data_IF_288889328117
#
_entry.id   IF_288889328117
#
_cell.length_a   1.000
_cell.length_b   1.000
_cell.length_c   1.000
_cell.angle_alpha   90.00
_cell.angle_beta   90.00
_cell.angle_gamma   90.00
#
_symmetry.space_group_name_H-M   'P 1'
#
loop_
_entity.id
_entity.type
_entity.pdbx_description
1 polymer ?
#
# COMPACT_ATOMS: atom_id res chain seq x y z
N UNK A 1 8.04 9.24 -17.75
CA UNK A 1 7.25 9.36 -16.76
C UNK A 1 7.29 10.55 -16.77
N UNK A 2 6.12 11.43 -16.54
CA UNK A 2 5.88 12.46 -16.31
C UNK A 2 5.09 12.73 -15.00
N UNK A 3 4.73 14.15 -14.45
CA UNK A 3 4.19 14.26 -13.27
C UNK A 3 2.70 13.50 -13.67
N UNK A 4 1.62 13.57 -12.70
CA UNK A 4 0.35 13.25 -12.87
C UNK A 4 0.36 11.84 -13.98
N UNK A 5 1.16 11.25 -14.67
CA UNK A 5 0.64 10.41 -15.70
C UNK A 5 0.41 9.04 -14.41
N UNK A 6 -0.72 8.50 -15.64
CA UNK A 6 -1.51 7.33 -14.66
C UNK A 6 -1.52 6.38 -15.95
N UNK A 7 -0.49 5.17 -15.51
CA UNK A 7 -0.13 3.91 -16.73
C UNK A 7 -1.27 2.66 -16.48
N UNK A 8 -1.47 1.80 -17.45
CA UNK A 8 -2.46 0.88 -16.57
C UNK A 8 -1.10 0.00 -17.69
N UNK A 9 -1.10 -1.22 -16.90
CA UNK A 9 -0.19 -2.70 -17.36
C UNK A 9 -1.68 -3.61 -17.74
N UNK A 10 -1.96 -4.02 -19.15
CA UNK A 10 -2.79 -4.93 -19.53
C UNK A 10 -2.32 -6.01 -20.15
N UNK A 11 -3.05 -7.10 -20.13
CA UNK A 11 -2.24 -7.72 -20.91
C UNK A 11 -2.73 -9.33 -19.88
N UNK A 12 -3.14 -10.46 -20.58
CA UNK A 12 -3.54 -11.74 -20.23
C UNK A 12 -2.49 -12.51 -19.06
N UNK A 13 -1.43 -12.10 -18.70
CA UNK A 13 -0.24 -12.74 -18.18
C UNK A 13 -0.34 -11.61 -16.87
N UNK A 14 -1.10 -12.17 -15.48
CA UNK A 14 -0.91 -11.50 -14.25
C UNK A 14 0.08 -11.51 -13.69
N UNK A 15 0.67 -12.62 -13.75
CA UNK A 15 1.76 -13.32 -12.99
C UNK A 15 3.53 -12.41 -13.42
N UNK A 16 3.14 -12.26 -14.81
CA UNK A 16 4.42 -11.27 -15.36
C UNK A 16 4.31 -9.92 -14.84
N UNK A 17 3.04 -9.00 -14.64
CA UNK A 17 2.82 -7.68 -14.40
C UNK A 17 2.99 -7.94 -12.91
N UNK A 18 2.45 -8.95 -11.80
CA UNK A 18 3.24 -8.73 -10.33
C UNK A 18 4.77 -8.77 -10.50
N UNK A 19 5.59 -9.86 -11.18
CA UNK A 19 7.00 -9.83 -11.38
C UNK A 19 7.58 -8.68 -11.64
N UNK A 20 6.93 -7.90 -12.68
CA UNK A 20 7.37 -6.44 -12.95
C UNK A 20 7.39 -5.61 -11.69
N UNK A 21 6.20 -5.43 -11.04
CA UNK A 21 5.74 -4.95 -10.21
C UNK A 21 6.89 -4.93 -8.46
N UNK A 22 7.30 -5.58 -8.85
CA UNK A 22 7.68 -6.45 -7.52
C UNK A 22 9.68 -6.45 -7.94
N UNK A 23 9.72 -6.17 -8.93
CA UNK A 23 11.44 -5.58 -9.13
C UNK A 23 11.04 -4.04 -8.98
N UNK A 24 10.19 -3.58 -9.80
CA UNK A 24 10.06 -1.91 -9.69
C UNK A 24 9.99 -1.09 -8.11
N UNK A 25 9.71 -2.24 -7.34
CA UNK A 25 9.67 -1.83 -5.72
C UNK A 25 10.68 -2.27 -4.79
N UNK A 26 11.42 -3.17 -5.45
CA UNK A 26 12.76 -3.54 -5.09
C UNK A 26 12.84 -4.77 -4.71
N UNK A 27 11.65 -5.37 -4.33
CA UNK A 27 11.36 -6.77 -3.75
C UNK A 27 12.46 -8.22 -4.60
N UNK A 28 12.39 -7.89 -6.02
CA UNK A 28 13.09 -8.71 -6.46
C UNK A 28 14.01 -7.85 -7.77
N UNK A 29 15.09 -8.99 -7.27
CA UNK A 29 16.30 -8.88 -8.94
C UNK A 29 15.60 -9.03 -10.13
N UNK A 30 16.16 -7.70 -11.36
CA UNK A 30 15.44 -7.87 -12.81
C UNK A 30 16.56 -9.50 -13.22
N UNK A 31 16.27 -10.58 -14.06
CA UNK A 31 17.17 -11.32 -14.70
C UNK A 31 18.36 -10.83 -15.53
N UNK A 32 17.80 -9.75 -15.98
CA UNK A 32 18.89 -9.06 -16.97
C UNK A 32 18.38 -7.64 -16.87
N UNK A 33 19.26 -6.28 -17.89
CA UNK A 33 18.74 -5.01 -17.61
C UNK A 33 18.66 -4.55 -16.49
N UNK A 34 18.59 -3.39 -16.82
CA UNK A 34 18.61 -2.26 -15.37
C UNK A 34 17.23 -1.66 -15.08
N UNK A 35 16.95 -0.47 -14.51
CA UNK A 35 15.95 0.52 -14.33
C UNK A 35 16.34 1.36 -13.29
N UNK A 36 15.81 2.53 -13.16
CA UNK A 36 16.32 3.72 -12.52
C UNK A 36 15.18 4.35 -12.04
N UNK A 37 14.74 5.13 -10.54
CA UNK A 37 14.34 5.57 -10.02
C UNK A 37 15.11 7.11 -10.31
N UNK A 38 13.79 8.24 -10.44
CA UNK A 38 14.38 9.46 -10.53
C UNK A 38 15.34 9.79 -8.94
N UNK A 39 15.99 10.87 -8.78
CA UNK A 39 16.31 11.06 -7.31
C UNK A 39 15.40 11.69 -6.51
N UNK A 40 14.34 12.71 -7.29
CA UNK A 40 13.02 12.77 -5.93
C UNK A 40 11.57 12.09 -6.18
N UNK A 41 12.00 10.66 -6.36
CA UNK A 41 10.55 9.94 -6.60
C UNK A 41 10.86 9.16 -5.36
N UNK A 42 10.08 8.79 -4.73
CA UNK A 42 9.37 7.23 -3.79
C UNK A 42 8.53 6.87 -3.99
N UNK A 43 8.55 5.23 -3.89
CA UNK A 43 7.51 4.46 -4.70
C UNK A 43 6.98 3.86 -2.96
N UNK A 44 5.42 3.89 -3.33
CA UNK A 44 5.10 3.30 -2.40
C UNK A 44 4.06 1.80 -3.19
N UNK A 45 4.17 0.30 -3.06
CA UNK A 45 3.98 -0.71 -3.90
C UNK A 45 2.48 -1.18 -2.73
N UNK A 46 2.11 -1.27 -3.39
CA UNK A 46 0.12 -1.94 -3.31
C UNK A 46 0.24 -3.24 -3.38
N UNK A 47 0.60 -4.84 -3.18
CA UNK A 47 1.01 -6.07 -3.46
C UNK A 47 0.05 -6.96 -3.39
N UNK A 48 -0.25 -7.64 -4.75
CA UNK A 48 -1.90 -8.31 -4.99
C UNK A 48 -2.31 -8.99 -3.64
N UNK A 49 -1.20 -10.11 -3.11
CA UNK A 49 -1.40 -10.18 -1.49
C UNK A 49 -0.94 -9.45 -0.26
N UNK A 50 -1.85 -8.90 0.38
CA UNK A 50 -1.21 -8.30 1.24
C UNK A 50 -1.35 -8.78 2.64
N UNK A 51 -1.04 -10.56 2.78
CA UNK A 51 -1.87 -10.98 3.76
C UNK A 51 -0.37 -10.45 4.77
N UNK A 52 0.41 -10.74 4.12
CA UNK A 52 1.73 -10.43 5.44
C UNK A 52 1.81 -9.06 6.01
N UNK A 53 0.79 -7.88 5.44
CA UNK A 53 1.07 -6.81 6.08
C UNK A 53 0.29 -6.62 7.19
N UNK A 54 -0.83 -7.42 7.70
CA UNK A 54 -1.63 -8.03 8.81
C UNK A 54 -1.39 -9.14 9.38
N UNK A 55 -0.41 -9.77 9.62
CA UNK A 55 -0.10 -11.18 10.21
C UNK A 55 0.41 -10.41 11.85
N UNK A 56 0.51 -9.45 12.37
CA UNK A 56 0.83 -8.80 13.54
C UNK A 56 -0.25 -8.79 14.54
N UNK A 57 -0.12 -8.92 15.47
CA UNK A 57 -1.51 -8.40 16.50
C UNK A 57 -0.89 -7.28 17.24
N UNK A 58 -1.15 -6.34 16.29
CA UNK A 58 -1.93 -4.99 16.18
C UNK A 58 -2.76 -4.76 15.99
N UNK A 59 -3.40 -3.37 16.24
CA UNK A 59 -4.42 -2.17 16.35
C UNK A 59 -3.65 -1.53 14.95
N UNK A 60 -5.01 -1.15 13.82
CA UNK A 60 -4.34 -0.21 13.28
C UNK A 60 -4.30 0.79 13.45
N UNK A 61 -4.04 1.55 14.55
CA UNK A 61 -3.07 2.92 14.80
C UNK A 61 -1.78 2.94 14.57
N UNK A 62 -1.40 1.43 15.95
CA UNK A 62 -0.19 0.95 16.16
C UNK A 62 0.65 0.68 14.58
N UNK A 63 -0.42 -0.32 14.18
CA UNK A 63 0.64 -1.13 12.09
C UNK A 63 0.61 0.30 11.34
N UNK A 64 -0.61 1.94 11.40
CA UNK A 64 -0.28 2.64 10.39
C UNK A 64 0.47 3.75 10.71
N UNK A 65 0.96 3.87 12.03
CA UNK A 65 1.90 4.66 12.53
C UNK A 65 3.55 4.05 12.41
N UNK A 66 3.89 3.02 12.60
CA UNK A 66 4.92 2.54 11.62
C UNK A 66 5.31 2.78 9.78
N UNK A 67 4.35 3.41 9.22
CA UNK A 67 4.94 3.95 8.15
C UNK A 67 4.68 5.60 7.83
N UNK A 68 4.23 6.37 8.96
CA UNK A 68 4.13 7.71 9.11
C UNK A 68 5.01 7.90 9.26
N UNK A 69 5.83 9.35 8.69
CA UNK A 69 6.83 10.55 9.34
C UNK A 69 6.39 11.05 10.57
N UNK A 70 5.62 11.50 10.76
CA UNK A 70 4.67 12.28 11.93
C UNK A 70 4.01 10.95 13.27
N UNK A 71 5.04 10.32 13.89
CA UNK A 71 4.68 9.34 14.57
C UNK A 71 3.40 9.80 15.79
N UNK A 72 3.05 10.88 15.87
CA UNK A 72 1.97 11.29 17.10
C UNK A 72 0.73 10.22 16.65
N UNK A 73 0.28 10.09 17.94
CA UNK A 73 -0.81 9.32 17.79
C UNK A 73 -2.34 10.07 17.33
N UNK A 74 -1.96 10.98 17.91
CA UNK A 74 -3.56 12.44 17.18
C UNK A 74 -3.42 12.23 15.74
N UNK A 75 -2.22 12.47 15.30
CA UNK A 75 -1.71 13.02 13.66
C UNK A 75 -2.56 11.49 12.91
N UNK A 76 -2.17 10.25 13.18
CA UNK A 76 -2.40 9.15 12.81
C UNK A 76 -3.84 8.94 13.05
N UNK A 77 -4.46 8.98 13.71
CA UNK A 77 -6.12 9.08 14.42
C UNK A 77 -6.86 9.52 13.50
N UNK A 78 -6.78 10.90 13.22
CA UNK A 78 -7.10 12.05 12.49
C UNK A 78 -6.73 11.37 10.84
N UNK A 79 -5.82 11.01 10.38
CA UNK A 79 -5.54 10.42 9.59
C UNK A 79 -6.15 9.28 8.85
N UNK A 80 -6.45 8.32 9.68
CA UNK A 80 -7.70 6.93 10.00
C UNK A 80 -8.97 7.58 9.95
N UNK A 81 -9.61 8.68 10.41
CA UNK A 81 -10.70 9.22 10.59
C UNK A 81 -11.25 9.71 9.17
N UNK A 82 -10.18 9.83 8.37
CA UNK A 82 -10.14 10.44 6.68
C UNK A 82 -10.48 9.17 6.47
N UNK A 83 -9.68 8.43 6.06
CA UNK A 83 -10.17 6.90 5.54
C UNK A 83 -11.09 6.09 6.08
N UNK A 84 -12.44 6.80 6.92
CA UNK A 84 -13.15 6.00 7.56
C UNK A 84 -13.14 4.82 8.32
N UNK A 85 -11.95 5.13 9.23
CA UNK A 85 -11.70 4.98 10.62
C UNK A 85 -11.77 5.24 11.99
N UNK A 86 -12.95 5.32 12.45
CA UNK A 86 -12.81 6.70 13.02
C UNK A 86 -13.50 5.97 14.68
N UNK A 87 -13.14 6.40 16.04
CA UNK A 87 -13.44 5.77 17.02
C UNK A 87 -13.07 4.62 17.30
N UNK A 88 -13.62 3.63 17.82
CA UNK A 88 -13.16 2.16 18.19
C UNK A 88 -13.06 1.77 16.99
N UNK A 89 -13.28 2.08 15.54
CA UNK A 89 -12.51 1.21 14.53
C UNK A 89 -10.73 1.62 14.25
N UNK A 90 -10.70 2.56 14.52
CA UNK A 90 -9.00 2.55 14.56
C UNK A 90 -8.14 1.54 15.82
N UNK A 91 -9.23 1.20 16.77
CA UNK A 91 -8.72 0.27 17.95
C UNK A 91 -8.69 -1.09 17.44
N UNK A 92 -9.12 -1.43 16.18
CA UNK A 92 -9.18 -2.85 15.73
C UNK A 92 -8.44 -3.79 15.43
N UNK A 93 -8.13 -4.80 16.02
CA UNK A 93 -7.03 -5.69 15.55
C UNK A 93 -6.92 -5.42 14.14
N UNK A 94 -5.80 -5.74 12.73
CA UNK A 94 -5.72 -6.13 12.15
C UNK A 94 -5.92 -7.25 11.61
N UNK A 95 -5.44 -8.20 12.29
CA UNK A 95 -5.52 -9.25 11.65
C UNK A 95 -7.55 -9.87 11.55
N UNK A 96 -8.45 -9.18 11.94
CA UNK A 96 -9.63 -9.38 12.21
C UNK A 96 -10.51 -8.47 11.06
N UNK A 97 -9.88 -8.17 10.84
CA UNK A 97 -9.97 -6.59 9.18
C UNK A 97 -10.90 -7.21 7.88
N UNK A 98 -12.08 -6.99 7.65
CA UNK A 98 -12.52 -7.69 6.43
C UNK A 98 -11.72 -7.23 5.28
N UNK A 99 -12.32 -7.95 4.11
CA UNK A 99 -11.15 -7.47 2.93
C UNK A 99 -11.17 -5.68 2.31
N UNK A 100 -12.99 -5.49 2.60
CA UNK A 100 -12.29 -3.81 2.16
C UNK A 100 -12.17 -3.18 3.37
N UNK A 101 -11.72 -3.37 4.68
CA UNK A 101 -11.07 -2.88 5.49
C UNK A 101 -9.41 -3.14 5.45
N UNK A 102 -9.18 -3.81 5.05
CA UNK A 102 -7.68 -4.23 4.62
C UNK A 102 -7.22 -3.47 3.76
N UNK A 103 -8.32 -3.31 2.21
CA UNK A 103 -7.88 -2.69 1.17
C UNK A 103 -7.78 -0.89 2.39
N UNK A 104 -8.43 -0.42 3.00
CA UNK A 104 -9.01 0.47 2.72
C UNK A 104 -7.21 1.33 3.71
N UNK A 105 -6.65 0.42 4.80
CA UNK A 105 -5.67 0.27 5.02
C UNK A 105 -4.23 0.53 4.46
N UNK A 106 -4.25 -0.74 3.36
CA UNK A 106 -3.05 -0.64 2.46
C UNK A 106 -3.44 0.80 1.65
N UNK A 107 -4.43 1.62 1.41
CA UNK A 107 -4.53 2.64 0.44
C UNK A 107 -3.74 3.82 2.13
N UNK A 108 -4.13 3.90 3.15
CA UNK A 108 -4.12 4.52 3.96
C UNK A 108 -2.30 4.71 4.27
N UNK A 109 -1.41 3.19 4.32
CA UNK A 109 -0.22 3.03 3.99
C UNK A 109 0.30 3.94 3.65
N UNK A 110 -0.33 3.71 2.14
CA UNK A 110 0.33 4.11 0.68
C UNK A 110 0.36 5.70 0.71
N UNK A 111 -0.65 6.73 1.08
CA UNK A 111 -0.93 7.75 1.41
C UNK A 111 0.07 8.23 2.40
N UNK A 112 0.22 7.77 3.75
CA UNK A 112 0.38 8.42 4.62
C UNK A 112 2.14 8.48 4.87
N UNK A 113 2.75 7.48 3.88
CA UNK A 113 4.20 6.92 3.53
C UNK A 113 5.02 8.40 3.16
N UNK A 114 3.62 9.14 2.49
CA UNK A 114 4.54 10.57 1.53
C UNK A 114 4.91 10.31 0.14
N UNK A 115 4.58 8.50 -0.53
CA UNK A 115 5.32 8.38 -1.61
C UNK A 115 4.79 8.98 -3.02
N UNK A 116 5.30 9.49 -3.44
CA UNK A 116 4.84 10.23 -4.87
C UNK A 116 5.01 9.25 -6.19
N UNK A 117 4.87 7.93 -6.42
CA UNK A 117 4.53 7.55 -7.13
C UNK A 117 4.26 6.21 -6.21
N UNK A 118 2.87 5.66 -6.90
CA UNK A 118 2.24 4.19 -6.70
C UNK A 118 2.56 2.98 -7.32
N UNK A 119 2.09 2.15 -6.85
CA UNK A 119 2.85 1.19 -8.01
C UNK A 119 1.24 0.25 -7.32
N UNK A 120 -0.25 -0.12 -8.18
CA UNK A 120 -1.20 -0.62 -7.63
C UNK A 120 -1.10 -2.01 -8.50
N UNK A 121 -0.46 -3.64 -7.62
CA UNK A 121 -1.05 -4.87 -8.35
C UNK A 121 -2.55 -5.02 -8.03
N UNK A 122 -3.23 -5.15 -8.71
CA UNK A 122 -4.85 -5.71 -9.35
C UNK A 122 -5.15 -5.21 -7.23
N UNK A 123 -5.31 -3.96 -7.17
CA UNK A 123 -6.17 -3.25 -5.63
C UNK A 123 -7.14 -3.78 -6.02
N UNK A 124 -7.70 -3.76 -6.36
CA UNK A 124 -9.57 -4.31 -5.83
C UNK A 124 -9.60 -5.83 -5.93
N UNK A 125 -8.24 -6.77 -5.83
CA UNK A 125 -8.68 -8.01 -6.07
C UNK A 125 -9.57 -8.56 -4.91
N UNK A 126 -9.56 -8.17 -3.45
CA UNK A 126 -10.23 -8.17 -1.96
C UNK A 126 -11.08 -7.49 -2.40
N UNK A 127 -11.78 -6.59 -3.30
CA UNK A 127 -13.36 -5.70 -2.68
C UNK A 127 -14.24 -6.87 -3.20
N UNK A 128 -14.86 -6.59 -2.31
CA UNK A 128 -16.43 -7.81 -2.61
C UNK A 128 -17.74 -6.93 -3.34
N UNK A 129 -17.66 -7.24 -4.73
CA UNK A 129 -18.50 -6.40 -5.94
C UNK A 129 -20.41 -6.88 -5.41
#
# INVERSE_FOLDING_TARGET
MKPTDKIAFVGPNTLAATTLFKILSGEMEPDSGSYKWGVTTTQSYFPKDNTKDFSQDETIVEWLTQYSEDKDATFVRGFLGRMLFSGEDALKKVGVLSGGEKVRCMLSKLMISGANILLLDEPTNHLDI
#
